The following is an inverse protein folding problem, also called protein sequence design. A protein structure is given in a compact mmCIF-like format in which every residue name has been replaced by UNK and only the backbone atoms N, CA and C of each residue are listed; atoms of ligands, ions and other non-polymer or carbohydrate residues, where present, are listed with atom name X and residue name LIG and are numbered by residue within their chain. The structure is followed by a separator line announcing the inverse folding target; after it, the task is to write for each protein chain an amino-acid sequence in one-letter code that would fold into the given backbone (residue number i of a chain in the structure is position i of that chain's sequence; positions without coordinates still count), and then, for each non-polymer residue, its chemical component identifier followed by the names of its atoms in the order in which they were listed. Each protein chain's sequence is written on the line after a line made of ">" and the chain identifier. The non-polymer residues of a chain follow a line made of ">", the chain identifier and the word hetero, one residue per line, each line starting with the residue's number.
data_IF_787120456297
#
_entry.id   IF_787120456297
#
_cell.length_a   1.000
_cell.length_b   1.000
_cell.length_c   1.000
_cell.angle_alpha   90.00
_cell.angle_beta   90.00
_cell.angle_gamma   90.00
#
_symmetry.space_group_name_H-M   'P 1'
#
loop_
_entity.id
_entity.type
_entity.pdbx_description
1 polymer ?
#
# COMPACT_ATOMS: atom_id res chain seq x y z
N UNK A 1 27.81 -10.73 -16.79
CA UNK A 1 26.30 -10.32 -17.47
C UNK A 1 24.98 -10.05 -16.47
N UNK A 2 24.30 -9.19 -16.55
CA UNK A 2 23.39 -8.82 -15.39
C UNK A 2 21.80 -9.11 -16.30
N UNK A 3 21.50 -10.45 -16.06
CA UNK A 3 20.06 -10.58 -16.09
C UNK A 3 18.97 -9.56 -16.27
N UNK A 4 18.73 -9.05 -17.17
CA UNK A 4 17.45 -8.37 -16.83
C UNK A 4 16.00 -8.97 -16.74
N UNK A 5 15.31 -9.25 -16.02
CA UNK A 5 14.15 -9.56 -15.88
C UNK A 5 12.85 -9.12 -16.39
N UNK A 6 12.25 -9.42 -17.07
CA UNK A 6 11.06 -8.66 -17.59
C UNK A 6 9.58 -8.99 -17.43
N UNK A 7 8.95 -7.94 -16.48
CA UNK A 7 7.66 -8.45 -15.80
C UNK A 7 6.49 -8.06 -16.95
N UNK A 8 5.72 -8.76 -16.77
CA UNK A 8 4.63 -8.78 -17.92
C UNK A 8 2.86 -9.41 -17.18
N UNK A 9 2.43 -7.70 -17.15
CA UNK A 9 0.64 -8.36 -16.64
C UNK A 9 0.32 -9.46 -17.90
N UNK A 10 -0.77 -10.02 -17.19
CA UNK A 10 -1.37 -11.33 -18.36
C UNK A 10 -2.51 -11.66 -17.41
N UNK A 11 -4.11 -12.04 -18.17
CA UNK A 11 -5.10 -12.99 -17.40
C UNK A 11 -4.60 -13.78 -16.80
N UNK A 12 -5.45 -13.82 -15.48
CA UNK A 12 -4.96 -15.09 -14.46
C UNK A 12 -5.00 -16.64 -15.36
N UNK A 13 -3.10 -17.02 -14.69
CA UNK A 13 -3.41 -18.44 -14.60
C UNK A 13 -4.10 -19.17 -14.11
N UNK A 14 -3.83 -20.58 -14.76
CA UNK A 14 -4.71 -21.52 -13.46
C UNK A 14 -3.48 -22.12 -12.50
N UNK A 15 -4.57 -21.90 -11.35
CA UNK A 15 -3.41 -22.45 -10.11
C UNK A 15 -3.88 -23.48 -9.71
N UNK A 16 -2.84 -24.51 -9.39
CA UNK A 16 -3.18 -26.22 -8.61
C UNK A 16 -3.58 -26.10 -7.87
N UNK A 17 -4.12 -27.25 -7.31
CA UNK A 17 -4.89 -26.66 -5.84
C UNK A 17 -3.97 -27.04 -4.76
N UNK A 18 -2.96 -27.83 -5.26
CA UNK A 18 -1.80 -28.00 -3.91
C UNK A 18 -0.82 -27.02 -3.79
N UNK A 19 -0.65 -25.96 -4.90
CA UNK A 19 0.08 -24.76 -4.84
C UNK A 19 -0.09 -23.71 -3.51
N UNK A 20 0.70 -23.63 -2.47
CA UNK A 20 1.03 -22.48 -1.37
C UNK A 20 0.69 -20.95 -1.97
N UNK A 21 -0.48 -20.73 -1.21
CA UNK A 21 -0.84 -19.15 -1.24
C UNK A 21 -0.56 -18.45 -0.53
N UNK A 22 -0.30 -17.17 -0.27
CA UNK A 22 -0.26 -16.49 0.63
C UNK A 22 -1.32 -16.01 1.07
N UNK A 23 -2.67 -15.50 1.65
CA UNK A 23 -3.66 -15.50 2.14
C UNK A 23 -3.36 -13.90 3.38
N UNK A 24 -4.32 -13.11 2.79
CA UNK A 24 -4.61 -11.78 3.56
C UNK A 24 -5.87 -11.86 3.98
N UNK A 25 -6.58 -12.20 5.00
CA UNK A 25 -7.85 -11.67 5.63
C UNK A 25 -8.48 -10.44 5.97
N UNK A 26 -9.16 -9.95 5.36
CA UNK A 26 -9.32 -8.40 5.76
C UNK A 26 -11.47 -8.61 6.03
N UNK A 27 -11.82 -7.35 6.81
CA UNK A 27 -13.36 -8.14 7.07
C UNK A 27 -14.03 -8.11 5.24
N UNK A 28 -13.97 -6.98 4.26
CA UNK A 28 -14.82 -6.97 3.39
C UNK A 28 -13.87 -7.57 2.65
N UNK A 29 -12.81 -7.82 2.09
CA UNK A 29 -12.20 -8.36 0.81
C UNK A 29 -10.68 -9.52 1.94
N UNK A 30 -10.64 -10.47 0.53
CA UNK A 30 -9.42 -11.62 1.24
C UNK A 30 -8.90 -11.19 -0.16
N UNK A 31 -7.41 -10.97 -0.02
CA UNK A 31 -6.20 -10.98 -1.42
C UNK A 31 -5.51 -12.28 -0.57
N UNK A 32 -5.43 -12.99 -1.80
CA UNK A 32 -4.28 -14.23 -2.28
C UNK A 32 -3.05 -13.98 -3.05
N UNK A 33 -1.99 -14.14 -2.80
CA UNK A 33 -0.93 -13.99 -3.37
C UNK A 33 -0.25 -15.22 -3.99
N UNK A 34 -0.28 -16.23 -5.32
CA UNK A 34 0.26 -17.17 -5.07
C UNK A 34 1.69 -17.48 -5.91
N UNK A 35 2.50 -18.18 -5.91
CA UNK A 35 4.09 -17.86 -6.80
C UNK A 35 3.84 -19.30 -7.25
N UNK A 36 4.29 -19.57 -8.34
CA UNK A 36 4.59 -20.65 -9.34
C UNK A 36 5.81 -21.32 -8.64
N UNK A 37 6.90 -20.95 -8.85
CA UNK A 37 8.00 -21.11 -8.47
C UNK A 37 8.98 -20.32 -7.04
N UNK A 38 8.64 -20.60 -5.94
CA UNK A 38 8.89 -20.29 -4.71
C UNK A 38 10.22 -20.56 -4.50
N UNK A 39 11.11 -19.53 -4.34
CA UNK A 39 12.92 -19.48 -4.01
C UNK A 39 13.05 -20.06 -2.66
N UNK A 40 13.37 -20.94 -2.09
CA UNK A 40 13.73 -21.67 -0.87
C UNK A 40 15.18 -20.92 -0.68
N UNK A 41 15.68 -20.69 -1.53
CA UNK A 41 17.43 -20.75 -1.20
C UNK A 41 17.82 -19.35 -1.21
N UNK A 42 16.88 -18.63 -0.75
CA UNK A 42 17.32 -17.09 0.02
C UNK A 42 18.25 -17.41 1.10
N UNK A 43 17.16 -17.77 1.90
CA UNK A 43 17.89 -18.33 3.53
C UNK A 43 19.32 -18.20 3.66
N UNK A 44 20.31 -18.75 2.48
CA UNK A 44 21.11 -19.10 2.48
C UNK A 44 21.86 -17.71 2.52
N UNK A 45 21.90 -16.46 2.19
CA UNK A 45 22.03 -15.08 2.10
C UNK A 45 21.96 -14.18 3.48
N UNK A 46 23.13 -13.77 4.21
CA UNK A 46 23.48 -13.20 5.50
C UNK A 46 23.74 -11.59 4.90
N UNK A 47 22.86 -10.68 5.24
CA UNK A 47 23.33 -9.30 4.90
C UNK A 47 24.75 -9.00 5.93
N UNK A 48 25.63 -8.36 5.19
CA UNK A 48 27.15 -7.39 6.26
C UNK A 48 26.20 -5.86 5.70
N UNK A 49 26.71 -5.36 6.46
CA UNK A 49 26.04 -4.11 6.02
C UNK A 49 24.63 -3.38 5.41
N UNK A 50 25.18 -2.50 4.77
CA UNK A 50 24.48 -1.43 3.99
C UNK A 50 24.44 -1.86 2.25
N UNK A 51 25.54 -2.67 1.89
CA UNK A 51 25.61 -3.02 0.04
C UNK A 51 26.72 -4.37 0.08
N UNK A 52 26.18 -5.50 0.83
CA UNK A 52 26.62 -6.77 0.99
C UNK A 52 25.88 -7.81 1.85
N UNK A 53 26.42 -8.60 1.43
CA UNK A 53 25.84 -10.31 1.64
C UNK A 53 27.21 -11.21 1.59
N UNK A 54 26.75 -12.10 2.66
CA UNK A 54 27.40 -13.52 2.63
C UNK A 54 26.64 -14.69 2.23
N UNK A 55 26.94 -15.50 1.33
CA UNK A 55 26.68 -16.76 1.14
C UNK A 55 27.38 -17.62 1.90
N UNK A 56 26.16 -17.84 2.65
CA UNK A 56 26.49 -18.97 4.19
C UNK A 56 26.91 -20.08 4.12
N UNK A 57 27.12 -20.72 2.17
CA UNK A 57 26.62 -21.99 1.98
C UNK A 57 28.12 -21.97 1.51
N UNK A 58 28.72 -20.67 0.60
CA UNK A 58 29.89 -20.77 -0.01
C UNK A 58 31.24 -20.27 0.36
N UNK A 59 30.52 -19.32 1.30
CA UNK A 59 31.29 -18.04 2.12
C UNK A 59 31.51 -16.64 0.91
N UNK A 60 31.10 -16.57 -0.39
CA UNK A 60 31.51 -15.56 -0.93
C UNK A 60 30.54 -14.64 -0.41
N UNK A 61 31.29 -13.52 -0.44
CA UNK A 61 30.91 -12.11 -0.51
C UNK A 61 30.69 -11.15 -1.85
N UNK A 62 29.24 -11.02 -1.98
CA UNK A 62 28.60 -10.44 -2.42
C UNK A 62 28.45 -8.89 -2.19
N UNK A 63 28.71 -7.56 -2.98
CA UNK A 63 28.79 -6.85 -2.67
C UNK A 63 27.75 -6.38 -4.10
N UNK A 64 27.05 -5.09 -3.48
CA UNK A 64 25.81 -4.76 -4.41
C UNK A 64 25.98 -2.92 -4.50
N UNK A 65 26.26 -2.47 -5.91
CA UNK A 65 25.71 -0.92 -5.46
C UNK A 65 24.13 -0.72 -5.59
N UNK A 66 24.20 0.28 -4.81
CA UNK A 66 22.83 1.20 -4.80
C UNK A 66 22.79 1.87 -6.20
N UNK A 67 21.70 1.36 -6.59
CA UNK A 67 21.44 1.69 -8.44
C UNK A 67 20.04 2.44 -7.51
N UNK A 68 20.17 3.36 -7.32
CA UNK A 68 18.67 4.43 -7.22
C UNK A 68 18.64 4.48 -8.39
N UNK A 69 17.68 4.03 -9.49
CA UNK A 69 17.18 4.20 -10.63
C UNK A 69 15.58 4.28 -10.51
N UNK A 70 14.88 4.94 -11.30
CA UNK A 70 13.87 4.91 -11.08
C UNK A 70 12.80 3.77 -11.01
N UNK A 71 12.97 3.31 -11.92
CA UNK A 71 12.28 1.54 -11.91
C UNK A 71 12.42 1.31 -10.67
N UNK A 72 13.36 0.69 -9.65
CA UNK A 72 14.09 0.61 -8.45
C UNK A 72 12.96 1.35 -7.36
N UNK A 73 12.64 2.63 -7.22
CA UNK A 73 11.98 3.73 -6.59
C UNK A 73 10.18 2.98 -6.97
N UNK A 74 9.88 3.19 -8.54
CA UNK A 74 8.64 2.58 -8.27
C UNK A 74 8.49 1.64 -7.79
N UNK A 75 9.22 0.37 -7.54
CA UNK A 75 9.16 -0.78 -7.43
C UNK A 75 9.00 -0.88 -5.50
N UNK A 76 9.69 0.31 -5.33
CA UNK A 76 9.45 0.29 -3.58
C UNK A 76 8.10 0.91 -3.22
N UNK A 77 7.80 1.87 -4.12
CA UNK A 77 5.94 2.70 -3.74
C UNK A 77 5.14 1.62 -3.63
N UNK A 78 5.13 0.62 -4.90
CA UNK A 78 3.99 -0.25 -5.54
C UNK A 78 3.79 -1.03 -4.44
N UNK A 79 5.26 -1.60 -3.71
CA UNK A 79 5.03 -2.93 -2.44
C UNK A 79 4.45 -1.75 -1.39
N UNK A 80 5.02 -0.60 -1.25
CA UNK A 80 4.77 0.12 0.30
C UNK A 80 3.11 0.60 -0.17
N UNK A 81 2.84 1.08 -0.91
CA UNK A 81 1.09 1.25 -1.84
C UNK A 81 0.38 -0.11 -1.37
N UNK A 82 0.40 -1.13 -1.77
CA UNK A 82 0.26 -2.55 -1.55
C UNK A 82 -0.06 -2.73 -0.29
N UNK A 83 0.96 -2.49 0.64
CA UNK A 83 1.15 -2.94 1.84
C UNK A 83 0.21 -1.69 3.13
N UNK A 84 0.08 -0.34 2.24
CA UNK A 84 -1.00 0.31 3.12
C UNK A 84 -2.42 0.01 2.68
N UNK A 85 -3.00 -0.73 1.73
CA UNK A 85 -3.91 -1.00 1.10
C UNK A 85 -4.31 -2.12 1.91
N UNK A 86 -3.76 -2.97 2.35
CA UNK A 86 -3.79 -4.01 3.32
C UNK A 86 -4.18 -3.32 4.63
N UNK A 87 -3.47 -2.79 5.06
CA UNK A 87 -3.45 -1.87 6.41
C UNK A 87 -4.94 -1.36 6.24
N UNK A 88 -5.08 -0.81 5.13
CA UNK A 88 -6.63 0.11 4.81
C UNK A 88 -7.42 -0.70 5.37
N UNK A 89 -7.64 -1.96 4.39
CA UNK A 89 -8.75 -3.17 4.38
C UNK A 89 -9.19 -3.43 6.08
N UNK A 90 -7.74 -3.73 6.54
CA UNK A 90 -8.24 -4.54 7.54
C UNK A 90 -8.83 -3.87 8.63
N UNK A 91 -8.36 -2.37 8.94
CA UNK A 91 -8.49 -1.75 10.06
C UNK A 91 -9.97 -0.87 9.81
N UNK A 92 -10.02 -0.21 8.40
CA UNK A 92 -11.64 0.56 7.97
C UNK A 92 -12.49 -0.48 7.27
N UNK A 93 -13.77 -0.22 7.59
CA UNK A 93 -14.84 -0.93 7.27
C UNK A 93 -16.07 -0.16 7.00
N UNK A 94 -15.86 0.98 6.89
CA UNK A 94 -16.98 2.20 6.71
C UNK A 94 -17.92 2.32 7.83
N UNK A 95 -17.33 1.99 9.21
CA UNK A 95 -18.37 2.09 10.38
C UNK A 95 -19.00 3.62 10.26
N UNK A 96 -19.84 4.15 11.20
CA UNK A 96 -19.32 5.24 11.88
C UNK A 96 -18.75 5.81 13.01
N UNK A 97 -18.19 5.48 13.53
CA UNK A 97 -16.68 5.65 13.93
C UNK A 97 -15.38 6.02 12.97
N UNK A 98 -15.59 6.03 12.16
CA UNK A 98 -14.67 6.42 11.16
C UNK A 98 -14.84 7.29 10.06
N UNK A 99 -13.63 8.34 9.78
CA UNK A 99 -13.44 9.53 8.74
C UNK A 99 -12.78 9.36 8.28
N UNK A 100 -12.63 10.03 6.64
CA UNK A 100 -12.11 10.44 5.69
C UNK A 100 -11.54 11.90 6.24
N UNK A 101 -11.04 12.22 6.49
CA UNK A 101 -9.90 13.86 6.39
C UNK A 101 -8.55 14.00 5.63
N UNK A 102 -9.32 15.20 5.00
CA UNK A 102 -7.99 15.93 4.05
C UNK A 102 -7.54 17.44 4.47
N UNK A 103 -6.50 17.53 4.42
CA UNK A 103 -5.98 18.85 5.16
C UNK A 103 -5.11 18.58 4.08
N UNK A 104 -5.54 20.46 3.79
CA UNK A 104 -5.01 21.19 2.45
C UNK A 104 -3.58 22.74 3.06
N UNK A 105 -2.89 23.16 2.56
CA UNK A 105 -1.98 24.31 3.22
C UNK A 105 -2.78 25.11 2.05
N UNK A 106 -2.58 26.48 3.06
CA UNK A 106 -2.97 27.93 1.98
C UNK A 106 -2.07 28.26 1.85
N UNK A 107 -0.72 27.96 1.50
CA UNK A 107 0.37 28.16 1.28
C UNK A 107 1.27 27.27 0.50
N UNK A 108 2.15 26.72 -0.48
CA UNK A 108 2.85 25.88 -0.91
C UNK A 108 3.76 25.45 0.31
N UNK A 109 3.75 23.79 0.28
CA UNK A 109 4.15 23.52 0.85
C UNK A 109 5.02 22.17 0.10
N UNK A 110 6.30 22.19 0.02
CA UNK A 110 6.86 21.41 -0.61
C UNK A 110 8.00 20.33 0.08
N UNK A 111 8.04 20.87 1.27
CA UNK A 111 8.88 20.87 2.69
C UNK A 111 8.35 19.45 3.06
N UNK A 112 8.69 18.11 3.10
CA UNK A 112 8.31 16.97 3.31
C UNK A 112 8.26 16.81 5.01
N UNK A 113 9.60 17.06 5.56
CA UNK A 113 9.68 17.41 6.46
C UNK A 113 8.77 18.27 7.65
N UNK A 114 8.58 19.68 7.62
CA UNK A 114 7.74 20.61 7.46
C UNK A 114 6.28 20.28 7.46
N UNK A 115 5.71 19.53 6.96
CA UNK A 115 4.48 19.23 6.51
C UNK A 115 4.34 17.45 7.38
N UNK A 116 5.55 16.57 7.84
CA UNK A 116 5.57 15.69 9.30
C UNK A 116 5.31 15.80 10.50
N UNK A 117 5.79 17.44 10.89
CA UNK A 117 5.68 17.99 12.07
C UNK A 117 4.84 18.76 12.46
N UNK A 118 4.27 19.80 11.22
CA UNK A 118 3.22 20.18 11.71
C UNK A 118 1.35 18.80 11.47
N UNK A 119 1.64 17.79 11.05
CA UNK A 119 0.97 16.68 11.20
C UNK A 119 0.90 16.25 12.41
N UNK A 120 2.39 16.03 13.14
CA UNK A 120 2.17 15.52 14.72
C UNK A 120 1.50 16.89 15.46
N UNK A 121 2.17 17.76 15.24
CA UNK A 121 1.16 19.03 16.21
C UNK A 121 0.08 19.09 16.27
N UNK A 122 -0.60 18.75 15.21
CA UNK A 122 -2.45 19.13 14.99
C UNK A 122 -2.82 17.64 15.22
N UNK A 123 -1.77 16.19 15.26
CA UNK A 123 -2.35 15.06 15.68
C UNK A 123 -2.61 14.90 17.18
N UNK A 124 -1.15 15.84 17.97
CA UNK A 124 -1.13 15.85 19.32
C UNK A 124 -2.64 16.50 19.86
N UNK A 125 -2.66 17.80 19.21
CA UNK A 125 -3.88 18.86 19.79
C UNK A 125 -4.94 17.80 19.81
N UNK A 126 -5.35 17.14 18.38
CA UNK A 126 -6.64 16.45 18.41
C UNK A 126 -6.77 15.42 19.38
N UNK A 127 -5.82 14.21 19.19
CA UNK A 127 -5.60 12.97 20.38
C UNK A 127 -5.51 13.50 21.81
N UNK A 128 -5.77 14.89 22.52
CA UNK A 128 -5.81 15.33 23.38
C UNK A 128 -7.15 15.41 23.37
N UNK A 129 -7.91 16.04 22.42
CA UNK A 129 -9.50 16.21 23.07
C UNK A 129 -10.57 15.42 21.97
N UNK A 130 -9.53 13.60 21.49
CA UNK A 130 -10.34 13.13 20.93
C UNK A 130 -9.53 11.43 21.27
N UNK A 131 -9.19 10.98 22.87
CA UNK A 131 -8.44 10.40 23.22
C UNK A 131 -8.06 8.67 22.56
N UNK A 132 -9.48 8.13 22.19
CA UNK A 132 -9.24 7.17 21.83
C UNK A 132 -9.46 6.92 19.93
N UNK A 133 -9.11 8.33 19.54
CA UNK A 133 -8.90 7.74 17.93
C UNK A 133 -7.45 7.74 17.28
N UNK A 134 -7.42 6.67 16.27
CA UNK A 134 -6.13 6.23 15.66
C UNK A 134 -6.04 6.74 14.43
N UNK A 135 -5.16 7.31 13.64
CA UNK A 135 -4.93 7.25 12.07
C UNK A 135 -4.38 6.49 11.40
N UNK A 136 -4.63 6.65 10.22
CA UNK A 136 -3.61 6.61 8.75
C UNK A 136 -3.28 7.68 8.54
N UNK A 137 -2.31 8.02 8.58
CA UNK A 137 -1.77 9.52 7.48
C UNK A 137 -1.27 9.04 5.81
N UNK A 138 -1.63 9.84 4.76
CA UNK A 138 -0.92 9.66 3.96
C UNK A 138 -0.62 10.73 3.06
N UNK A 139 0.31 11.58 2.73
CA UNK A 139 0.94 12.56 2.06
C UNK A 139 1.46 12.34 0.64
N UNK A 140 0.37 13.16 0.44
CA UNK A 140 0.24 13.13 -1.28
C UNK A 140 0.85 14.23 -2.00
N UNK A 141 1.36 14.82 -2.98
CA UNK A 141 1.90 15.64 -3.62
C UNK A 141 0.60 16.01 -4.46
N UNK A 142 0.16 17.30 -4.42
CA UNK A 142 -1.29 17.91 -5.49
C UNK A 142 -0.36 18.24 -7.27
N UNK A 143 -0.86 18.46 -7.75
CA UNK A 143 -0.64 18.83 -9.49
C UNK A 143 0.31 19.64 -9.34
N UNK A 144 0.86 20.61 -8.30
CA UNK A 144 1.73 21.42 -7.98
C UNK A 144 2.70 21.36 -7.16
N UNK A 145 2.80 20.07 -6.77
CA UNK A 145 4.05 19.70 -6.22
C UNK A 145 3.50 20.25 -4.29
N UNK A 146 2.71 20.70 -4.26
CA UNK A 146 2.62 21.30 -2.42
C UNK A 146 1.86 19.67 -2.09
N UNK A 147 2.71 19.49 -1.00
CA UNK A 147 2.20 18.32 -0.28
C UNK A 147 0.72 18.54 0.78
N UNK A 148 0.10 17.74 0.33
CA UNK A 148 -1.66 17.41 0.68
C UNK A 148 -1.17 16.21 1.80
N UNK A 149 -2.32 16.15 3.23
CA UNK A 149 -2.68 15.24 3.92
C UNK A 149 -4.21 14.65 3.80
N UNK A 150 -4.11 13.16 3.65
CA UNK A 150 -4.99 12.58 3.39
C UNK A 150 -4.88 11.49 5.07
N UNK A 151 -6.50 11.59 5.57
CA UNK A 151 -5.96 10.77 7.09
C UNK A 151 -7.05 10.37 7.63
N UNK A 152 -7.32 8.50 7.55
CA UNK A 152 -8.13 8.16 7.77
C UNK A 152 -8.37 7.92 9.16
N UNK A 153 -9.33 8.19 10.03
CA UNK A 153 -9.25 8.42 11.54
C UNK A 153 -10.42 7.40 11.82
N UNK A 154 -10.29 6.20 13.43
CA UNK A 154 -11.32 5.67 13.95
C UNK A 154 -11.09 5.98 15.80
N UNK A 155 -12.24 6.23 15.62
CA UNK A 155 -12.38 5.86 17.22
C UNK A 155 -12.92 4.48 17.53
N UNK A 156 -11.51 3.59 18.50
CA UNK A 156 -11.48 2.80 19.40
C UNK A 156 -12.76 2.08 19.33
N UNK A 157 -13.65 3.05 20.31
CA UNK A 157 -14.87 2.98 21.17
C UNK A 157 -16.34 2.51 20.10
N UNK A 158 -16.02 2.35 18.83
CA UNK A 158 -17.02 2.49 17.72
C UNK A 158 -18.12 3.05 18.12
N UNK A 159 -18.00 4.22 18.53
CA UNK A 159 -19.30 5.39 18.74
C UNK A 159 -19.03 6.39 18.01
N UNK A 160 -20.32 6.98 17.52
CA UNK A 160 -20.47 7.27 16.41
C UNK A 160 -19.33 8.43 16.83
N UNK A 161 -18.67 8.73 15.62
CA UNK A 161 -17.79 9.68 15.78
C UNK A 161 -18.06 10.88 14.90
N UNK A 162 -18.12 12.00 15.11
CA UNK A 162 -18.54 13.05 14.89
C UNK A 162 -17.65 14.60 15.25
N UNK A 163 -17.06 14.90 14.29
CA UNK A 163 -15.99 16.45 14.45
C UNK A 163 -16.41 17.68 13.66
N UNK A 164 -16.58 18.67 14.63
CA UNK A 164 -17.01 19.76 13.85
C UNK A 164 -16.16 20.59 12.65
N UNK A 165 -16.40 21.07 11.92
CA UNK A 165 -15.48 21.47 10.96
C UNK A 165 -14.66 22.87 11.45
N UNK A 166 -15.26 23.52 12.28
CA UNK A 166 -14.62 24.66 13.05
C UNK A 166 -13.59 23.89 13.98
N UNK A 167 -13.49 22.79 14.52
CA UNK A 167 -12.89 22.30 15.62
C UNK A 167 -11.26 21.35 14.76
N UNK A 168 -11.72 20.99 13.40
CA UNK A 168 -10.83 20.33 13.10
C UNK A 168 -10.41 21.74 12.39
N UNK A 169 -10.68 22.74 11.65
CA UNK A 169 -10.25 23.73 11.13
C UNK A 169 -9.25 24.55 12.25
N UNK A 170 -9.94 24.99 13.01
CA UNK A 170 -8.96 25.48 14.21
C UNK A 170 -7.36 24.69 14.62
N UNK A 171 -7.54 23.27 14.81
CA UNK A 171 -6.76 22.36 15.08
C UNK A 171 -5.91 22.45 13.85
N UNK A 172 -6.11 22.20 12.72
CA UNK A 172 -5.05 22.33 11.82
C UNK A 172 -4.26 23.56 11.53
N UNK A 173 -4.90 24.89 11.69
CA UNK A 173 -4.55 25.90 11.22
C UNK A 173 -3.42 26.62 10.33
N UNK A 174 -2.99 25.42 9.07
CA UNK A 174 -1.89 25.80 7.87
C UNK A 174 -3.28 25.69 7.22
N UNK A 175 -4.74 25.88 6.58
CA UNK A 175 -5.09 25.80 5.45
C UNK A 175 -6.65 25.38 5.83
N UNK A 176 -7.15 24.95 4.54
CA UNK A 176 -8.93 24.19 4.67
C UNK A 176 -8.47 22.37 5.12
N UNK A 177 -9.96 22.24 5.34
CA UNK A 177 -10.04 21.13 6.05
C UNK A 177 -11.25 20.11 5.24
N UNK A 178 -11.36 19.42 5.23
CA UNK A 178 -12.32 18.81 4.69
C UNK A 178 -12.81 17.08 4.84
N UNK A 179 -13.80 17.26 5.68
CA UNK A 179 -14.50 15.85 6.12
C UNK A 179 -15.37 14.74 5.16
N UNK A 180 -14.96 13.87 5.07
CA UNK A 180 -15.93 12.59 4.49
C UNK A 180 -16.03 11.61 4.91
N UNK A 181 -17.52 10.72 5.29
CA UNK A 181 -17.54 9.66 5.52
C UNK A 181 -17.15 8.20 4.71
N UNK A 182 -17.00 7.15 5.74
CA UNK A 182 -16.50 5.93 5.12
C UNK A 182 -17.58 4.90 4.80
N UNK A 183 -18.03 4.16 3.90
CA UNK A 183 -16.96 3.90 2.95
C UNK A 183 -16.92 5.31 1.76
N UNK A 184 -16.43 5.22 0.58
CA UNK A 184 -16.75 6.00 -0.30
C UNK A 184 -16.36 5.67 -1.97
N UNK A 185 -16.32 4.46 -1.85
CA UNK A 185 -16.08 3.19 -2.19
C UNK A 185 -15.87 1.81 -2.53
N UNK A 186 -15.88 0.80 -2.59
CA UNK A 186 -16.20 -0.75 -2.48
C UNK A 186 -14.53 -0.91 -1.74
N UNK A 187 -13.88 -0.47 -2.62
CA UNK A 187 -12.34 -0.77 -1.77
C UNK A 187 -11.53 0.48 -2.27
N UNK A 188 -11.60 1.38 -0.69
CA UNK A 188 -11.24 2.72 -0.64
C UNK A 188 -9.93 2.14 -0.94
N UNK A 189 -9.26 1.67 0.04
CA UNK A 189 -7.34 1.42 0.35
C UNK A 189 -7.57 1.19 -1.14
N UNK A 190 -7.96 0.93 -2.12
CA UNK A 190 -7.39 1.50 -3.65
C UNK A 190 -7.48 2.46 -4.34
N UNK A 191 -8.21 3.35 -3.71
CA UNK A 191 -8.80 4.55 -4.34
C UNK A 191 -6.57 5.70 -3.64
N UNK A 192 -6.56 5.57 -2.24
CA UNK A 192 -5.18 5.65 -2.15
C UNK A 192 -3.91 5.40 -2.82
N UNK A 193 -3.82 4.03 -3.60
CA UNK A 193 -3.24 2.97 -4.44
C UNK A 193 -2.78 3.50 -5.32
N UNK A 194 -4.33 3.56 -6.51
CA UNK A 194 -4.65 3.47 -7.73
C UNK A 194 -3.76 4.15 -9.02
N UNK A 195 -3.21 4.95 -8.33
CA UNK A 195 -1.55 6.05 -8.82
C UNK A 195 -0.42 5.34 -9.04
N UNK A 196 -0.58 4.63 -8.30
CA UNK A 196 1.05 3.86 -8.09
C UNK A 196 0.99 2.67 -8.93
N UNK A 197 -0.13 2.13 -9.73
CA UNK A 197 -0.32 0.54 -10.18
C UNK A 197 -0.54 1.05 -11.87
N UNK A 198 -0.69 2.27 -12.16
CA UNK A 198 -1.00 2.57 -13.88
C UNK A 198 0.13 2.03 -14.50
N UNK A 199 1.25 1.50 -14.48
CA UNK A 199 1.36 0.92 -15.81
C UNK A 199 0.66 0.44 -17.21
N UNK A 200 0.46 1.49 -17.82
CA UNK A 200 0.21 1.41 -19.25
C UNK A 200 0.21 2.55 -19.91
N UNK A 201 0.89 2.13 -21.18
CA UNK A 201 1.15 3.33 -22.53
C UNK A 201 -0.09 3.34 -23.30
N UNK A 202 -0.96 3.78 -22.45
CA UNK A 202 -2.63 3.83 -23.76
C UNK A 202 -2.51 5.37 -23.77
N UNK A 203 -2.45 5.06 -25.08
CA UNK A 203 -3.04 6.86 -25.49
C UNK A 203 -3.68 7.98 -25.15
N UNK A 204 -4.35 7.46 -24.22
CA UNK A 204 -5.55 8.56 -23.19
C UNK A 204 -4.33 8.64 -22.00
N UNK A 205 -4.23 10.15 -21.40
CA UNK A 205 -4.20 10.35 -20.23
C UNK A 205 -5.04 10.14 -19.40
N UNK A 206 -5.40 9.04 -18.81
CA UNK A 206 -6.26 8.63 -17.57
C UNK A 206 -5.39 9.60 -16.17
N UNK A 207 -6.40 10.02 -15.72
CA UNK A 207 -6.08 10.95 -14.28
C UNK A 207 -5.39 9.69 -13.41
N UNK A 208 -4.87 8.36 -13.28
CA UNK A 208 -4.22 7.21 -12.80
C UNK A 208 -2.61 7.81 -13.27
N UNK A 209 -2.80 7.95 -14.75
CA UNK A 209 -1.57 8.22 -15.10
C UNK A 209 -0.88 9.70 -14.92
N UNK A 210 -2.24 10.72 -14.62
CA UNK A 210 -0.94 12.16 -14.49
C UNK A 210 -0.65 11.96 -12.77
N UNK A 211 -1.61 11.09 -11.94
CA UNK A 211 -1.43 11.18 -10.47
C UNK A 211 -0.05 10.39 -10.44
N UNK A 212 0.17 8.97 -11.48
CA UNK A 212 1.81 8.68 -11.15
C UNK A 212 2.81 9.34 -11.77
N UNK A 213 2.77 9.95 -12.70
CA UNK A 213 3.91 11.01 -12.60
C UNK A 213 4.16 11.69 -11.29
N UNK A 214 3.30 12.09 -10.06
CA UNK A 214 3.53 12.44 -8.73
C UNK A 214 4.78 11.51 -8.30
N UNK A 215 5.35 10.28 -8.59
CA UNK A 215 6.42 9.68 -7.74
C UNK A 215 7.78 10.38 -7.50
N UNK A 216 7.94 11.55 -8.37
CA UNK A 216 8.91 12.08 -8.58
C UNK A 216 9.08 13.47 -7.33
N UNK A 217 7.92 13.72 -6.73
CA UNK A 217 7.79 14.67 -6.31
C UNK A 217 8.35 13.89 -4.62
N UNK A 218 8.16 12.99 -4.61
CA UNK A 218 8.64 12.26 -3.31
C UNK A 218 10.18 12.27 -3.29
N UNK A 219 10.60 12.51 -1.80
CA UNK A 219 12.49 12.71 -1.76
C UNK A 219 12.59 11.27 -1.33
N UNK A 220 13.76 10.87 -1.36
CA UNK A 220 14.58 9.83 -1.20
C UNK A 220 14.17 9.28 0.11
N UNK A 221 14.10 8.15 0.36
CA UNK A 221 13.94 7.07 1.97
C UNK A 221 12.76 7.99 2.51
N UNK A 222 11.93 8.78 2.43
CA UNK A 222 10.72 8.99 2.68
C UNK A 222 9.76 8.11 3.04
N UNK A 223 8.28 8.67 3.73
CA UNK A 223 7.41 7.81 3.99
C UNK A 223 6.10 8.28 3.86
N UNK A 224 5.52 7.63 2.55
CA UNK A 224 4.18 8.70 2.59
C UNK A 224 3.10 8.41 3.24
N UNK A 225 3.20 6.95 3.77
CA UNK A 225 2.40 6.77 4.99
C UNK A 225 2.89 6.54 6.32
N UNK A 226 2.07 7.13 7.64
CA UNK A 226 2.48 6.76 8.69
C UNK A 226 1.06 6.28 9.80
N UNK A 227 1.12 5.67 10.69
CA UNK A 227 -0.04 5.23 11.16
C UNK A 227 0.07 4.56 12.76
N UNK A 228 -1.23 5.12 13.68
CA UNK A 228 -1.04 4.93 15.26
C UNK A 228 -0.74 3.37 15.24
N UNK A 229 -0.12 3.35 16.58
CA UNK A 229 -0.52 2.09 17.31
C UNK A 229 -1.00 1.16 17.36
N UNK A 230 -2.01 1.69 17.46
CA UNK A 230 -3.26 0.61 17.43
C UNK A 230 -4.18 0.79 15.97
N UNK A 231 -3.06 0.45 14.76
CA UNK A 231 -3.64 0.14 13.63
C UNK A 231 -3.39 -1.14 13.46
N UNK A 232 -3.86 -2.12 13.47
CA UNK A 232 -3.38 -3.42 13.06
C UNK A 232 -2.48 -4.07 12.04
N UNK A 233 -1.22 -4.82 11.56
CA UNK A 233 -0.80 -5.11 10.27
C UNK A 233 -1.18 -6.10 9.76
N UNK A 234 -1.76 -6.55 8.80
CA UNK A 234 -1.89 -7.69 8.13
C UNK A 234 -0.95 -8.47 8.14
N UNK A 235 -1.15 -9.69 8.98
CA UNK A 235 -0.71 -10.82 8.77
C UNK A 235 -1.10 -12.18 8.03
N UNK A 236 -0.20 -12.44 7.08
CA UNK A 236 -0.64 -13.72 5.96
C UNK A 236 -0.74 -14.82 6.84
N UNK A 237 -1.89 -15.39 6.40
CA UNK A 237 -1.82 -17.15 6.30
C UNK A 237 -1.46 -17.24 5.31
N UNK A 238 -0.56 -19.02 5.35
CA UNK A 238 -0.22 -19.87 4.26
C UNK A 238 -0.91 -21.20 4.37
N UNK A 239 -1.48 -21.27 3.08
CA UNK A 239 -2.75 -22.15 2.40
C UNK A 239 -2.58 -22.66 1.72
N UNK A 240 -3.03 -23.86 1.06
CA UNK A 240 -2.95 -24.18 -0.36
C UNK A 240 -3.95 -23.85 -1.02
N UNK A 241 -4.13 -23.68 -2.52
CA UNK A 241 -4.97 -23.05 -3.05
C UNK A 241 -6.53 -23.76 -3.69
N UNK A 242 -6.58 -25.17 -3.39
CA UNK A 242 -7.72 -25.87 -2.69
C UNK A 242 -8.20 -25.14 -1.36
N UNK A 243 -7.26 -24.97 -0.22
CA UNK A 243 -7.95 -24.78 0.61
C UNK A 243 -8.70 -23.00 0.74
N UNK A 244 -7.89 -22.08 -0.41
CA UNK A 244 -8.20 -21.00 -0.48
C UNK A 244 -9.44 -21.24 -1.16
N UNK A 245 -9.33 -21.95 -2.26
CA UNK A 245 -10.87 -22.31 -2.52
C UNK A 245 -12.42 -22.42 -2.18
N UNK A 246 -12.03 -23.39 -1.30
CA UNK A 246 -12.85 -23.67 0.21
C UNK A 246 -13.25 -22.40 0.97
N UNK A 247 -12.39 -21.68 1.15
CA UNK A 247 -12.32 -20.67 2.36
C UNK A 247 -13.15 -19.68 1.98
N UNK A 248 -13.06 -19.58 0.47
CA UNK A 248 -14.23 -18.19 -0.03
C UNK A 248 -15.33 -19.15 -0.67
N UNK A 249 -15.96 -20.50 -0.52
CA UNK A 249 -16.55 -21.12 -0.85
C UNK A 249 -17.02 -20.70 -2.46
N UNK A 250 -15.82 -21.45 -3.05
CA UNK A 250 -15.45 -21.40 -4.83
C UNK A 250 -16.49 -20.27 -5.31
N UNK A 251 -16.01 -18.99 -4.71
CA UNK A 251 -16.63 -17.76 -5.22
C UNK A 251 -15.09 -17.82 -6.54
N UNK A 252 -15.99 -17.06 -7.53
CA UNK A 252 -14.31 -16.76 -8.56
C UNK A 252 -14.15 -15.43 -8.20
N UNK A 253 -12.78 -14.88 -8.03
CA UNK A 253 -12.30 -13.91 -7.31
C UNK A 253 -12.64 -12.33 -8.46
N UNK A 254 -13.45 -11.21 -7.74
CA UNK A 254 -13.64 -9.87 -8.29
C UNK A 254 -12.72 -9.30 -8.78
N UNK A 255 -11.42 -9.92 -8.60
CA UNK A 255 -10.26 -9.04 -9.09
C UNK A 255 -8.87 -10.16 -9.21
N UNK A 256 -8.37 -10.71 -10.57
CA UNK A 256 -7.58 -11.53 -10.81
C UNK A 256 -6.23 -10.55 -11.78
N UNK A 257 -5.16 -10.74 -11.71
CA UNK A 257 -3.95 -11.27 -12.65
C UNK A 257 -2.78 -11.67 -12.32
N UNK A 258 -2.29 -12.20 -13.44
CA UNK A 258 -0.83 -12.86 -13.06
C UNK A 258 0.65 -11.82 -13.47
N UNK A 259 1.23 -11.70 -12.45
CA UNK A 259 2.91 -10.96 -13.45
C UNK A 259 3.12 -12.11 -14.03
N UNK A 260 3.56 -12.51 -15.29
CA UNK A 260 4.84 -13.51 -15.34
C UNK A 260 6.04 -12.58 -15.40
N UNK A 261 7.32 -13.56 -15.17
CA UNK A 261 8.45 -12.93 -15.10
C UNK A 261 9.51 -13.84 -16.01
N UNK A 262 10.09 -13.31 -17.01
CA UNK A 262 10.49 -13.55 -18.25
C UNK A 262 12.03 -13.80 -18.06
N UNK A 263 13.23 -14.26 -18.53
CA UNK A 263 14.53 -13.94 -19.10
C UNK A 263 14.53 -14.23 -20.56
N UNK A 264 15.14 -13.29 -20.93
CA UNK A 264 14.89 -13.43 -22.56
C UNK A 264 13.93 -13.65 -23.16
N UNK A 265 12.61 -13.45 -22.82
CA UNK A 265 11.62 -13.84 -23.66
C UNK A 265 10.64 -15.45 -22.96
N UNK A 266 11.46 -15.85 -22.42
CA UNK A 266 11.45 -17.40 -21.71
C UNK A 266 10.66 -17.06 -20.41
N UNK A 267 9.42 -17.63 -20.06
CA UNK A 267 9.01 -17.37 -18.72
C UNK A 267 9.15 -18.38 -17.68
N UNK A 268 10.13 -17.44 -16.60
CA UNK A 268 10.84 -18.35 -15.76
C UNK A 268 10.11 -18.32 -14.61
N UNK A 269 9.08 -17.78 -14.25
CA UNK A 269 8.27 -17.83 -13.01
C UNK A 269 7.00 -16.76 -13.44
N UNK A 270 5.86 -17.07 -12.20
CA UNK A 270 5.07 -16.23 -12.54
C UNK A 270 4.29 -16.30 -11.26
N UNK A 271 3.40 -14.76 -10.44
CA UNK A 271 2.97 -14.65 -9.74
C UNK A 271 1.23 -14.19 -9.43
N UNK A 272 0.45 -14.77 -9.70
CA UNK A 272 -0.69 -14.80 -9.24
C UNK A 272 -1.16 -14.16 -8.46
N UNK A 273 -2.15 -12.89 -8.63
CA UNK A 273 -3.02 -12.18 -7.72
C UNK A 273 -4.22 -12.32 -7.50
N UNK A 274 -5.24 -12.81 -6.48
CA UNK A 274 -6.27 -12.64 -6.39
C UNK A 274 -7.23 -11.86 -5.34
N UNK A 275 -8.19 -11.11 -6.03
CA UNK A 275 -9.22 -10.61 -4.94
C UNK A 275 -10.60 -11.08 -4.60
N UNK A 276 -11.07 -11.38 -3.55
CA UNK A 276 -12.26 -11.97 -3.32
C UNK A 276 -13.33 -11.35 -2.31
N UNK A 277 -14.73 -10.77 -2.56
CA UNK A 277 -15.24 -10.09 -1.96
C UNK A 277 -15.36 -11.23 -0.48
N UNK A 278 -15.00 -10.99 0.64
CA UNK A 278 -15.90 -11.31 1.98
C UNK A 278 -17.55 -11.45 2.02
N UNK A 279 -18.33 -11.90 1.69
CA UNK A 279 -19.26 -12.35 2.08
C UNK A 279 -19.17 -12.81 3.93
N UNK A 280 -19.11 -11.75 4.70
CA UNK A 280 -19.32 -11.93 6.64
C UNK A 280 -20.82 -12.34 6.21
#
# INVERSE_FOLDING_TARGET
>A
MSKEFQTKKVPTAVIPDDKLSKVYLSPNIIEAVTVDKRSCNIRKFKRVGKNACVNMSTGEYIEFSKNENLQSKQAHFKKAANDLRRIINLNFIGDCSEKFITLTYCNRMEDYNNASEDFKKFWSLFKYRYPNCEYIRILEPQESGSWHIHVLIKDKTKKNFYVKHEVLSSLWGHGKVWIKNLPFSENFGAYFCAQFNSTDNSNEESKAIQKGKRIDYYPSNFKFYTCSKGIEKPKPIVMSHGELKRLVNYQEPCYAYTNTIADNDVVVNSITFEQYLNAV
#
